data_IF_094774924761
#
_entry.id   IF_094774924761
#
_cell.length_a   1.000
_cell.length_b   1.000
_cell.length_c   1.000
_cell.angle_alpha   90.00
_cell.angle_beta   90.00
_cell.angle_gamma   90.00
#
_symmetry.space_group_name_H-M   'P 1'
#
loop_
_entity.id
_entity.type
_entity.pdbx_description
1 polymer ?
#
# COMPACT_ATOMS: atom_id res chain seq x y z
N UNK A 1 1.57 8.80 -15.60
CA UNK A 1 2.17 8.82 -14.26
C UNK A 1 2.15 7.16 -13.52
N UNK A 2 3.10 6.39 -13.26
CA UNK A 2 2.68 4.79 -12.26
C UNK A 2 0.93 4.94 -11.77
N UNK A 3 0.95 5.76 -11.07
CA UNK A 3 0.16 5.93 -10.12
C UNK A 3 -1.45 6.27 -10.91
N UNK A 4 -1.66 6.17 -11.86
CA UNK A 4 -2.83 5.84 -12.98
C UNK A 4 -3.24 4.37 -13.27
N UNK A 5 -2.20 3.55 -12.89
CA UNK A 5 -2.60 2.56 -13.06
C UNK A 5 -3.10 1.45 -11.91
N UNK A 6 -2.80 2.30 -10.45
CA UNK A 6 -3.56 1.60 -9.36
C UNK A 6 -4.76 1.87 -9.30
N UNK A 7 -5.27 0.61 -8.89
CA UNK A 7 -7.18 0.33 -8.60
C UNK A 7 -7.00 -0.50 -7.74
N UNK A 8 -8.25 -0.49 -7.06
CA UNK A 8 -9.16 -0.83 -5.87
C UNK A 8 -8.59 -2.74 -5.86
N UNK A 9 -8.80 -3.45 -4.83
CA UNK A 9 -8.37 -4.42 -4.60
C UNK A 9 -6.88 -5.20 -5.41
N UNK A 10 -6.05 -3.78 -5.88
CA UNK A 10 -4.67 -4.63 -5.76
C UNK A 10 -4.12 -4.86 -4.73
N UNK A 11 -2.68 -5.40 -5.14
CA UNK A 11 -2.13 -5.92 -3.73
C UNK A 11 -1.01 -5.14 -3.78
N UNK A 12 -0.47 -4.44 -2.63
CA UNK A 12 0.62 -3.45 -1.53
C UNK A 12 1.18 -4.91 -1.07
N UNK A 13 2.66 -4.62 -2.11
CA UNK A 13 3.97 -5.28 -1.57
C UNK A 13 5.34 -4.30 -1.45
N UNK A 14 5.84 -4.84 -0.32
CA UNK A 14 7.32 -3.99 0.02
C UNK A 14 8.39 -4.60 -1.02
N UNK A 15 9.21 -3.67 -0.98
CA UNK A 15 10.39 -3.77 -1.80
C UNK A 15 11.00 -5.48 -2.31
N UNK A 16 10.95 -5.85 -0.95
CA UNK A 16 11.48 -7.58 -0.56
C UNK A 16 10.41 -8.38 -0.70
N UNK A 17 9.08 -7.75 -1.63
CA UNK A 17 8.11 -8.50 -1.94
C UNK A 17 7.15 -9.12 -0.69
N UNK A 18 7.50 -8.78 0.69
CA UNK A 18 6.37 -9.15 1.00
C UNK A 18 5.13 -8.43 1.23
N UNK A 19 3.72 -9.07 1.52
CA UNK A 19 2.37 -8.25 1.47
C UNK A 19 1.85 -7.18 2.80
N UNK A 20 2.08 -6.17 2.18
CA UNK A 20 1.66 -5.20 3.28
C UNK A 20 -0.46 -5.36 3.42
N UNK A 21 -0.93 -5.21 2.43
CA UNK A 21 -2.32 -4.95 1.78
C UNK A 21 -2.53 -5.17 0.91
N UNK A 22 -3.90 -4.50 1.00
CA UNK A 22 -5.01 -4.66 -0.46
C UNK A 22 -5.57 -2.35 -0.48
N UNK A 23 -5.08 -2.41 -2.00
CA UNK A 23 -5.67 -1.22 -2.11
C UNK A 23 -7.11 -1.08 -2.14
N UNK A 24 -7.99 -0.05 -0.86
CA UNK A 24 -9.40 0.19 -1.08
C UNK A 24 -9.17 1.28 -2.11
N UNK A 25 -9.30 2.41 -2.22
CA UNK A 25 -8.87 3.51 -2.90
C UNK A 25 -8.07 4.42 -2.88
N UNK A 26 -7.84 5.05 -3.92
CA UNK A 26 -6.79 6.65 -3.81
C UNK A 26 -7.23 7.43 -3.34
N UNK A 27 -7.00 8.32 -2.28
CA UNK A 27 -7.44 9.80 -2.01
C UNK A 27 -6.12 10.65 -1.71
N UNK A 28 -6.09 11.65 -2.83
CA UNK A 28 -5.53 12.36 -3.49
C UNK A 28 -4.36 12.00 -3.76
N UNK A 29 -3.07 12.17 -2.82
CA UNK A 29 -1.89 11.74 -3.22
C UNK A 29 -1.62 10.41 -2.53
N UNK A 30 -2.62 9.72 -2.19
CA UNK A 30 -2.32 8.32 -1.29
C UNK A 30 -3.26 7.68 -1.56
N UNK A 31 -2.73 6.24 -1.02
CA UNK A 31 -3.45 4.99 -1.31
C UNK A 31 -4.01 4.51 0.06
N UNK A 32 -5.15 4.63 0.31
CA UNK A 32 -5.63 3.80 1.29
C UNK A 32 -6.10 2.23 1.52
N UNK A 33 -5.53 1.57 2.47
CA UNK A 33 -5.49 -0.02 2.29
C UNK A 33 -6.42 -0.16 2.31
N UNK A 34 -6.97 -1.02 2.49
CA UNK A 34 -8.51 -2.13 3.02
C UNK A 34 -8.10 -2.61 4.05
N UNK A 35 -8.69 -2.12 5.17
CA UNK A 35 -8.64 -2.68 6.72
C UNK A 35 -8.95 -4.02 6.61
N UNK A 36 -7.31 -4.87 7.20
CA UNK A 36 -7.28 -6.08 7.55
C UNK A 36 -8.04 -6.60 8.71
N UNK A 37 -9.25 -7.33 8.60
CA UNK A 37 -9.71 -8.04 9.85
C UNK A 37 -8.74 -9.25 10.17
N UNK A 38 -7.82 -8.34 11.03
CA UNK A 38 -6.66 -9.40 11.97
C UNK A 38 -5.57 -8.54 12.60
N UNK A 39 -5.62 -7.56 12.47
CA UNK A 39 -4.03 -6.75 12.60
C UNK A 39 -4.72 -6.00 14.08
N UNK A 40 -3.69 -6.17 14.99
CA UNK A 40 -4.03 -5.62 16.29
C UNK A 40 -3.78 -4.53 17.08
N UNK A 41 -4.10 -3.72 15.80
CA UNK A 41 -4.39 -2.11 15.89
C UNK A 41 -5.53 -1.45 15.28
N UNK A 42 -6.90 -1.18 15.80
CA UNK A 42 -7.83 -0.74 15.66
C UNK A 42 -8.37 0.14 15.44
N UNK A 43 -7.38 1.18 14.86
CA UNK A 43 -7.46 3.15 15.28
C UNK A 43 -6.77 3.50 14.18
N UNK A 44 -6.12 2.58 13.26
CA UNK A 44 -5.07 3.49 12.20
C UNK A 44 -5.49 3.34 11.16
N UNK A 45 -5.89 4.30 10.11
CA UNK A 45 -6.35 4.14 8.69
C UNK A 45 -5.03 3.77 8.09
N UNK A 46 -4.74 2.73 7.37
CA UNK A 46 -3.55 2.57 6.64
C UNK A 46 -3.08 3.77 5.61
N UNK A 47 -2.75 4.26 5.62
CA UNK A 47 -2.73 5.22 3.95
C UNK A 47 -0.85 4.99 3.60
N UNK A 48 -0.57 4.81 2.16
CA UNK A 48 0.51 4.77 1.88
C UNK A 48 0.86 5.77 0.64
N UNK A 49 1.63 6.85 0.90
CA UNK A 49 2.04 7.77 -0.13
C UNK A 49 1.90 7.12 -1.09
N UNK A 50 1.70 7.76 -2.67
CA UNK A 50 2.06 7.68 -4.19
C UNK A 50 3.79 7.86 -4.52
N UNK A 51 4.27 8.49 -3.47
CA UNK A 51 5.98 8.76 -3.39
C UNK A 51 6.17 7.55 -3.64
N UNK A 52 6.24 6.58 -2.17
CA UNK A 52 6.89 5.19 -2.25
C UNK A 52 6.17 4.27 -3.22
N UNK A 53 5.58 4.51 -4.37
CA UNK A 53 5.26 3.57 -5.11
C UNK A 53 6.69 3.52 -6.43
N UNK A 54 7.42 2.19 -6.03
CA UNK A 54 8.27 2.11 -7.06
C UNK A 54 7.60 1.94 -8.53
N UNK A 55 6.94 0.88 -8.72
CA UNK A 55 6.21 -0.05 -9.58
C UNK A 55 5.52 -0.50 -9.56
N UNK A 56 4.23 -1.32 -10.33
CA UNK A 56 3.31 -1.71 -10.91
C UNK A 56 3.70 -2.78 -11.76
N UNK A 57 3.39 -4.15 -10.57
CA UNK A 57 3.84 -5.68 -11.58
C UNK A 57 2.19 -6.34 -11.91
N UNK A 58 1.75 -6.04 -13.02
CA UNK A 58 0.25 -6.98 -13.05
C UNK A 58 -0.36 -6.53 -12.37
N UNK A 59 -0.98 -6.88 -10.94
CA UNK A 59 -1.92 -6.75 -10.00
C UNK A 59 -1.39 -6.44 -8.64
N UNK A 60 0.02 -6.55 -8.68
CA UNK A 60 0.93 -5.50 -7.81
C UNK A 60 1.35 -4.01 -7.31
N UNK A 61 1.46 -3.47 -6.34
CA UNK A 61 1.96 -2.21 -6.45
C UNK A 61 3.27 -2.55 -5.67
N UNK A 62 4.33 -2.00 -6.29
CA UNK A 62 5.54 -2.98 -5.27
C UNK A 62 6.36 -0.88 -4.75
N UNK A 63 6.42 -0.74 -3.18
CA UNK A 63 6.64 0.10 -2.85
C UNK A 63 8.17 0.18 -3.31
N UNK A 64 9.27 1.05 -2.70
CA UNK A 64 10.57 1.78 -2.69
C UNK A 64 11.00 1.43 -1.41
N UNK A 65 10.23 0.92 -0.80
CA UNK A 65 11.02 0.21 0.72
C UNK A 65 9.88 -1.25 1.11
N UNK A 66 10.82 -1.91 1.88
CA UNK A 66 10.59 -3.09 2.16
C UNK A 66 8.85 -3.11 3.62
N UNK A 67 8.61 -4.02 3.11
CA UNK A 67 7.38 -4.43 3.96
C UNK A 67 7.56 -3.66 5.81
N UNK A 68 8.54 -4.36 6.31
CA UNK A 68 8.27 -3.78 7.83
C UNK A 68 8.65 -2.04 7.93
N UNK A 69 9.75 -1.45 6.42
CA UNK A 69 9.64 -0.27 6.93
C UNK A 69 8.26 0.28 6.62
N UNK A 70 7.80 -0.12 5.50
CA UNK A 70 6.60 0.91 5.15
C UNK A 70 5.55 1.06 6.77
N UNK A 71 4.94 -0.35 7.02
CA UNK A 71 4.69 -0.14 8.65
C UNK A 71 4.55 0.51 9.21
N UNK A 72 6.14 1.28 9.71
CA UNK A 72 6.45 1.90 10.53
C UNK A 72 5.77 3.51 9.66
N UNK A 73 5.25 3.50 8.74
CA UNK A 73 5.12 5.01 8.33
C UNK A 73 3.37 4.98 8.37
N UNK A 74 2.73 3.85 8.89
CA UNK A 74 0.88 3.79 8.94
C UNK A 74 0.86 4.45 9.89
N UNK A 75 -0.08 5.32 9.62
CA UNK A 75 -0.64 6.22 10.42
C UNK A 75 -1.96 6.72 10.14
#
# INVERSE_FOLDING_TARGET
>A
MATDEIRENMEVVGFDGDHLGTVDCIEGDRIKLKKRDGGSHKKHYHYIGLDLVNNIEGHKVRLCCDADIARLFED
#
